data_IF_058100564279
#
_entry.id   IF_058100564279
#
_cell.length_a   1.000
_cell.length_b   1.000
_cell.length_c   1.000
_cell.angle_alpha   90.00
_cell.angle_beta   90.00
_cell.angle_gamma   90.00
#
_symmetry.space_group_name_H-M   'P 1'
#
loop_
_entity.id
_entity.type
_entity.pdbx_description
1 polymer ?
#
# COMPACT_ATOMS: atom_id res chain seq x y z
N UNK A 1 -20.36 18.64 -5.48
CA UNK A 1 -18.97 18.64 -5.23
C UNK A 1 -18.67 17.13 -5.37
N UNK A 2 -17.35 17.06 -6.40
CA UNK A 2 -17.23 15.61 -6.83
C UNK A 2 -15.68 15.36 -5.99
N UNK A 3 -15.88 14.04 -5.49
CA UNK A 3 -14.65 14.03 -4.44
C UNK A 3 -14.65 12.24 -5.43
N UNK A 4 -13.06 12.13 -4.56
CA UNK A 4 -12.46 10.45 -4.75
C UNK A 4 -12.02 10.20 -3.04
N UNK A 5 -12.33 9.11 -2.34
CA UNK A 5 -11.78 8.92 -0.98
C UNK A 5 -11.11 8.04 -0.86
N UNK A 6 -11.12 7.41 -2.17
CA UNK A 6 -10.21 5.86 -1.90
C UNK A 6 -9.14 5.95 -2.97
N UNK A 7 -8.07 6.24 -2.68
CA UNK A 7 -6.72 6.74 -3.44
C UNK A 7 -5.22 5.80 -3.19
N UNK A 8 -4.65 4.85 -3.74
CA UNK A 8 -3.50 4.84 -4.49
C UNK A 8 -2.43 5.51 -4.39
N UNK A 9 -1.10 5.48 -3.75
CA UNK A 9 -0.05 5.92 -4.67
C UNK A 9 0.88 5.41 -4.54
N UNK A 10 2.27 5.63 -5.35
CA UNK A 10 3.56 4.27 -5.10
C UNK A 10 3.81 4.14 -3.89
N UNK A 11 3.64 5.28 -3.12
CA UNK A 11 4.12 5.11 -1.57
C UNK A 11 3.28 3.16 -0.82
N UNK A 12 2.40 2.87 -1.80
CA UNK A 12 1.90 1.66 -1.19
C UNK A 12 1.52 1.14 -2.63
N UNK A 13 0.91 0.58 -3.35
CA UNK A 13 0.25 -0.49 -4.67
C UNK A 13 0.22 0.49 -5.72
N UNK A 14 -0.15 1.44 -5.67
CA UNK A 14 -0.46 2.48 -6.76
C UNK A 14 0.78 2.68 -7.66
N UNK A 15 0.62 3.13 -9.03
CA UNK A 15 1.44 3.34 -9.98
C UNK A 15 2.21 4.63 -9.75
N UNK A 16 1.28 5.67 -9.81
CA UNK A 16 1.48 7.04 -9.80
C UNK A 16 1.97 7.90 -8.57
N UNK A 17 2.89 8.73 -8.68
CA UNK A 17 3.37 9.38 -7.72
C UNK A 17 1.72 10.87 -7.03
N UNK A 18 1.89 10.68 -5.21
CA UNK A 18 0.99 11.96 -5.13
C UNK A 18 1.03 13.08 -5.73
N UNK A 19 1.88 13.63 -6.50
CA UNK A 19 1.97 15.11 -7.75
C UNK A 19 0.90 14.78 -8.59
N UNK A 20 1.41 13.81 -8.91
CA UNK A 20 0.74 13.00 -10.66
C UNK A 20 -0.99 13.01 -10.03
N UNK A 21 -0.71 12.44 -8.80
CA UNK A 21 -2.37 11.86 -8.59
C UNK A 21 -3.04 13.46 -8.18
N UNK A 22 -2.29 14.69 -7.65
CA UNK A 22 -3.38 15.83 -7.95
C UNK A 22 -3.62 16.03 -8.96
N UNK A 23 -2.25 16.84 -9.48
CA UNK A 23 -2.96 17.13 -11.19
C UNK A 23 -3.70 16.36 -11.87
N UNK A 24 -4.13 14.89 -11.58
CA UNK A 24 -5.14 14.40 -12.44
C UNK A 24 -6.47 14.51 -12.17
N UNK A 25 -6.36 14.65 -10.62
CA UNK A 25 -7.73 15.48 -10.01
C UNK A 25 -8.20 16.03 -10.23
N UNK A 26 -7.52 16.97 -10.23
CA UNK A 26 -7.90 18.67 -11.02
C UNK A 26 -8.40 18.41 -12.35
N UNK A 27 -7.28 17.58 -13.46
CA UNK A 27 -8.10 17.59 -14.65
C UNK A 27 -9.26 17.08 -14.72
N UNK A 28 -9.73 15.86 -13.91
CA UNK A 28 -11.13 15.06 -14.32
C UNK A 28 -11.83 16.27 -13.11
N UNK A 29 -11.68 16.99 -12.89
CA UNK A 29 -12.84 17.96 -12.08
C UNK A 29 -12.88 17.30 -10.72
N UNK A 30 -12.52 16.75 -10.01
CA UNK A 30 -12.20 16.25 -8.63
C UNK A 30 -12.32 17.60 -7.65
N UNK A 31 -12.66 18.08 -6.98
CA UNK A 31 -12.64 18.90 -5.63
C UNK A 31 -12.05 18.43 -4.69
N UNK A 32 -11.80 17.74 -4.08
CA UNK A 32 -11.91 16.72 -2.74
C UNK A 32 -11.15 15.26 -3.24
N UNK A 33 -9.86 15.18 -3.03
CA UNK A 33 -9.24 13.57 -3.43
C UNK A 33 -9.17 13.19 -1.45
N UNK A 34 -8.72 12.40 -1.20
CA UNK A 34 -8.18 11.56 -0.08
C UNK A 34 -7.11 10.04 -0.25
N UNK A 35 -5.96 10.37 -0.25
CA UNK A 35 -4.82 9.04 -0.49
C UNK A 35 -4.59 8.36 0.74
N UNK A 36 -5.56 7.07 0.84
CA UNK A 36 -5.19 6.02 1.64
C UNK A 36 -4.35 5.23 1.12
N UNK A 37 -3.19 5.18 0.80
CA UNK A 37 -1.46 4.17 0.66
C UNK A 37 -1.85 3.10 2.07
N UNK A 38 -1.87 2.04 1.86
CA UNK A 38 -1.68 0.82 2.63
C UNK A 38 -0.54 0.95 3.91
N UNK A 39 -0.97 0.93 4.80
CA UNK A 39 0.02 0.87 6.33
C UNK A 39 0.65 2.11 5.84
N UNK A 40 0.10 3.56 5.28
CA UNK A 40 1.10 4.54 4.71
C UNK A 40 0.39 5.84 4.54
N UNK A 41 1.01 6.74 5.76
CA UNK A 41 0.73 8.08 5.53
C UNK A 41 1.70 9.25 4.92
N UNK A 42 2.50 9.31 4.48
CA UNK A 42 3.63 9.71 3.51
C UNK A 42 3.07 10.73 2.67
N UNK A 43 2.28 10.22 1.50
CA UNK A 43 1.84 10.47 0.51
C UNK A 43 1.00 12.00 0.43
N UNK A 44 0.61 12.24 1.72
CA UNK A 44 -0.27 13.22 1.75
C UNK A 44 0.66 14.30 1.66
N UNK A 45 2.15 14.02 2.68
CA UNK A 45 2.70 15.91 2.74
C UNK A 45 3.36 15.81 1.47
N UNK A 46 3.81 15.10 0.63
CA UNK A 46 4.27 14.98 -0.57
C UNK A 46 3.06 16.08 -1.81
N UNK A 47 1.65 15.09 -1.35
CA UNK A 47 1.03 16.05 -1.85
C UNK A 47 0.35 17.55 -1.75
N UNK A 48 0.88 17.72 -0.29
CA UNK A 48 0.46 19.40 0.14
C UNK A 48 1.73 20.39 -0.16
N UNK A 49 2.79 19.59 0.05
CA UNK A 49 3.76 20.34 -0.91
C UNK A 49 3.78 20.83 -2.36
N UNK A 50 3.16 19.82 -3.53
CA UNK A 50 3.07 19.94 -4.78
C UNK A 50 2.04 20.95 -4.45
N UNK A 51 0.54 20.79 -3.53
CA UNK A 51 -0.45 21.66 -4.15
C UNK A 51 0.36 23.39 -3.87
N UNK A 52 0.70 23.57 -2.54
CA UNK A 52 1.48 24.61 -1.83
C UNK A 52 2.35 25.55 -3.28
N UNK A 53 3.27 24.39 -3.94
CA UNK A 53 4.77 24.76 -4.87
C UNK A 53 4.30 25.38 -5.95
N UNK A 54 2.98 25.28 -6.75
CA UNK A 54 2.23 25.33 -7.74
C UNK A 54 0.96 25.67 -7.43
N UNK A 55 0.65 26.62 -6.47
CA UNK A 55 -0.81 27.55 -5.68
C UNK A 55 -2.12 26.90 -6.44
N UNK A 56 -1.93 25.81 -6.01
CA UNK A 56 -3.68 24.97 -6.66
C UNK A 56 -4.47 24.78 -4.94
N UNK A 57 -4.06 25.45 -3.90
CA UNK A 57 -5.02 25.26 -3.19
C UNK A 57 -6.38 25.98 -3.13
N UNK A 58 -6.94 26.36 -4.14
CA UNK A 58 -8.02 26.67 -4.73
C UNK A 58 -8.75 25.87 -5.76
N UNK A 59 -8.23 24.88 -6.41
CA UNK A 59 -8.28 23.81 -7.03
C UNK A 59 -8.89 22.84 -6.24
N UNK A 60 -8.30 22.15 -5.52
CA UNK A 60 -8.35 20.73 -4.70
C UNK A 60 -7.84 20.97 -3.44
N UNK A 61 -8.67 20.30 -2.44
CA UNK A 61 -8.35 19.67 -1.35
C UNK A 61 -8.11 18.25 -1.21
N UNK A 62 -6.82 17.82 -0.68
CA UNK A 62 -6.38 17.00 -0.18
C UNK A 62 -6.09 16.40 1.01
N UNK A 63 -7.49 15.45 1.57
CA UNK A 63 -7.48 14.98 2.70
C UNK A 63 -6.27 13.76 3.22
N UNK A 64 -5.94 13.95 4.41
CA UNK A 64 -5.13 12.61 4.76
C UNK A 64 -5.84 11.27 5.06
N UNK A 65 -5.41 10.23 4.87
CA UNK A 65 -6.03 9.25 4.69
C UNK A 65 -4.96 8.32 4.71
N UNK A 66 -6.18 7.09 5.50
CA UNK A 66 -5.11 5.71 5.09
C UNK A 66 -6.09 4.44 5.20
N UNK A 67 -5.23 3.12 4.56
CA UNK A 67 -6.28 2.03 4.77
C UNK A 67 -5.25 1.18 5.20
N UNK A 68 -5.90 0.61 6.49
CA UNK A 68 -5.21 -0.06 7.50
C UNK A 68 -5.74 -1.45 7.19
N UNK A 69 -4.68 -2.67 7.04
CA UNK A 69 -5.31 -3.83 6.70
C UNK A 69 -5.41 -4.72 7.88
N UNK A 70 -6.49 -5.34 8.15
CA UNK A 70 -6.80 -5.90 9.58
C UNK A 70 -7.47 -7.23 9.29
N UNK A 71 -7.45 -8.42 10.22
CA UNK A 71 -8.42 -9.38 10.10
C UNK A 71 -9.09 -9.13 10.99
N UNK A 72 -10.33 -9.74 10.29
CA UNK A 72 -11.25 -10.10 11.42
C UNK A 72 -11.92 -11.42 11.04
N UNK A 73 -12.03 -12.21 12.43
CA UNK A 73 -12.24 -13.87 11.92
C UNK A 73 -11.81 -15.12 10.81
N UNK A 74 -10.24 -14.57 10.55
CA UNK A 74 -9.51 -14.59 9.72
C UNK A 74 -9.51 -14.58 8.11
N UNK A 75 -10.27 -13.22 7.92
CA UNK A 75 -10.56 -12.79 6.66
C UNK A 75 -10.05 -11.42 6.68
N UNK A 76 -9.42 -11.10 6.26
CA UNK A 76 -8.86 -9.56 5.76
C UNK A 76 -10.23 -8.73 5.65
N UNK A 77 -9.66 -7.28 6.50
CA UNK A 77 -10.61 -6.25 5.82
C UNK A 77 -9.86 -5.06 5.78
N UNK A 78 -9.87 -4.49 5.12
CA UNK A 78 -9.62 -3.13 5.09
C UNK A 78 -10.06 -2.41 5.36
N UNK A 79 -9.64 -1.53 6.85
CA UNK A 79 -9.97 -0.11 7.21
C UNK A 79 -9.84 1.16 6.64
N UNK A 80 -10.96 2.01 6.35
CA UNK A 80 -10.16 3.25 5.52
C UNK A 80 -10.55 4.14 7.06
N UNK A 81 -9.14 5.40 7.20
CA UNK A 81 -9.14 5.99 8.27
C UNK A 81 -8.93 7.64 7.87
N UNK A 82 -9.28 8.51 8.41
CA UNK A 82 -9.38 9.98 7.93
C UNK A 82 -9.03 10.73 9.20
N UNK A 83 -8.24 11.85 8.17
CA UNK A 83 -8.03 12.97 9.56
C UNK A 83 -7.41 13.05 10.59
N UNK A 84 -6.40 11.08 10.89
CA UNK A 84 -5.90 11.20 11.79
C UNK A 84 -4.92 12.05 12.16
N UNK A 85 -4.16 11.84 13.87
CA UNK A 85 -3.22 12.51 14.23
C UNK A 85 -2.36 11.76 14.03
N UNK A 86 -1.11 11.85 12.86
CA UNK A 86 0.15 10.87 12.87
C UNK A 86 1.28 11.46 13.57
N UNK A 87 0.96 11.96 14.89
CA UNK A 87 1.98 12.49 15.82
C UNK A 87 1.44 11.35 16.94
N UNK A 88 0.28 11.06 17.05
CA UNK A 88 -0.25 10.08 17.77
C UNK A 88 1.08 8.67 18.27
N UNK A 89 1.25 8.32 18.89
CA UNK A 89 2.15 7.75 19.65
C UNK A 89 1.96 5.92 19.20
N UNK A 90 0.31 5.63 20.02
CA UNK A 90 0.18 4.45 19.32
C UNK A 90 -0.28 4.27 17.81
N UNK A 91 -1.10 5.62 17.14
CA UNK A 91 -0.84 5.30 15.86
C UNK A 91 0.45 4.97 15.24
N UNK A 92 1.70 5.91 15.54
CA UNK A 92 3.19 5.37 14.83
C UNK A 92 3.28 3.95 15.16
N UNK A 93 3.37 3.75 16.46
CA UNK A 93 3.51 2.53 16.78
C UNK A 93 2.63 1.30 15.81
N UNK A 94 1.41 1.87 15.69
CA UNK A 94 0.75 0.78 14.87
C UNK A 94 1.19 0.89 13.47
N UNK A 95 1.44 1.69 13.01
CA UNK A 95 1.90 2.03 11.63
C UNK A 95 3.49 0.97 11.68
N UNK A 96 4.07 1.43 12.32
CA UNK A 96 5.29 0.73 12.66
C UNK A 96 5.43 -0.67 12.90
N UNK A 97 4.46 -1.37 13.19
CA UNK A 97 3.93 -2.93 13.81
C UNK A 97 3.79 -3.83 12.40
N UNK A 98 2.51 -2.04 11.57
CA UNK A 98 2.59 -3.37 10.13
C UNK A 98 3.29 -3.30 9.23
N UNK A 99 4.01 -1.93 9.02
CA UNK A 99 5.08 -2.26 8.22
C UNK A 99 5.84 -3.83 8.72
N UNK A 100 6.53 -4.00 10.11
CA UNK A 100 7.38 -5.04 10.17
C UNK A 100 6.40 -6.33 10.13
N UNK A 101 5.33 -6.30 9.94
CA UNK A 101 4.30 -7.78 9.73
C UNK A 101 4.18 -7.60 7.96
N UNK A 102 4.05 -6.60 7.39
CA UNK A 102 4.44 -7.00 5.92
C UNK A 102 5.69 -7.40 5.34
N UNK A 103 6.81 -6.64 6.04
CA UNK A 103 8.22 -7.68 5.53
C UNK A 103 8.35 -8.89 5.98
N UNK A 104 7.83 -9.04 7.67
CA UNK A 104 7.74 -10.88 7.88
C UNK A 104 7.24 -11.55 6.65
N UNK A 105 5.83 -10.98 6.18
CA UNK A 105 5.18 -11.85 5.34
C UNK A 105 5.72 -11.86 3.97
N UNK A 106 6.23 -10.72 3.51
CA UNK A 106 7.09 -11.06 2.20
C UNK A 106 8.21 -12.18 2.61
N UNK A 107 8.77 -11.97 3.23
CA UNK A 107 9.43 -12.84 3.31
C UNK A 107 9.86 -14.33 3.83
N UNK A 108 7.97 -14.81 4.06
CA UNK A 108 7.71 -15.83 4.26
C UNK A 108 7.10 -16.27 2.81
N UNK A 109 6.79 -15.82 2.08
CA UNK A 109 6.13 -15.79 0.67
C UNK A 109 7.31 -16.06 0.03
N UNK A 110 8.29 -15.43 -0.33
CA UNK A 110 9.75 -15.36 -0.48
C UNK A 110 10.05 -17.24 -0.38
N UNK A 111 10.76 -17.18 0.78
CA UNK A 111 10.83 -18.95 1.28
C UNK A 111 9.83 -20.11 0.67
N UNK A 112 8.38 -19.56 0.81
CA UNK A 112 7.62 -20.72 0.47
C UNK A 112 7.73 -20.94 -1.43
N UNK A 113 8.42 -19.83 -1.89
CA UNK A 113 8.14 -19.78 -3.30
C UNK A 113 9.34 -20.32 -3.91
N UNK A 114 10.42 -20.18 -3.10
CA UNK A 114 11.61 -20.82 -3.49
C UNK A 114 11.83 -22.61 -3.11
N UNK A 115 11.08 -23.24 -2.14
CA UNK A 115 10.42 -24.30 -1.33
C UNK A 115 9.76 -24.84 -2.12
N UNK A 116 8.60 -24.14 -2.76
CA UNK A 116 7.79 -24.60 -3.56
C UNK A 116 7.58 -25.17 -4.66
N UNK A 117 8.14 -23.59 -5.19
CA UNK A 117 7.82 -23.68 -7.23
C UNK A 117 9.28 -23.63 -7.32
N UNK A 118 10.23 -23.07 -7.18
CA UNK A 118 11.66 -23.62 -7.07
C UNK A 118 12.29 -21.77 -7.96
N UNK A 119 11.07 -20.74 -7.53
CA UNK A 119 10.92 -19.46 -7.92
C UNK A 119 11.87 -18.49 -6.38
N UNK A 120 13.67 -18.53 -7.28
CA UNK A 120 14.50 -17.31 -5.94
C UNK A 120 14.14 -16.19 -6.60
N UNK A 121 13.72 -15.11 -5.29
CA UNK A 121 13.76 -13.84 -5.56
C UNK A 121 14.50 -13.49 -4.36
N UNK A 122 14.81 -12.60 -3.91
CA UNK A 122 15.55 -11.36 -3.04
C UNK A 122 14.91 -10.62 -2.48
N UNK A 123 14.80 -10.37 -1.08
CA UNK A 123 14.11 -9.23 -0.18
C UNK A 123 14.88 -8.33 -1.12
N UNK A 124 15.57 -7.86 -1.32
CA UNK A 124 16.22 -6.76 -2.02
C UNK A 124 15.32 -6.14 -3.00
N UNK A 125 14.89 -7.06 -4.40
CA UNK A 125 14.35 -7.20 -5.12
C UNK A 125 13.42 -6.50 -5.37
N UNK A 126 12.41 -6.77 -4.16
CA UNK A 126 11.10 -6.48 -3.68
C UNK A 126 11.29 -5.11 -3.58
N UNK A 127 12.00 -4.82 -2.35
CA UNK A 127 12.57 -3.62 -1.80
C UNK A 127 12.80 -2.43 -2.98
N UNK A 128 13.38 -3.03 -3.76
CA UNK A 128 13.74 -1.80 -4.99
C UNK A 128 12.30 -1.79 -6.29
N UNK A 129 11.19 -1.78 -5.71
CA UNK A 129 10.15 -1.91 -6.42
C UNK A 129 9.05 -0.87 -5.60
N UNK A 130 9.75 -0.44 -4.47
CA UNK A 130 8.72 0.27 -3.46
C UNK A 130 9.54 1.76 -3.41
N UNK A 131 8.84 2.74 -2.96
CA UNK A 131 9.22 3.78 -2.85
C UNK A 131 9.94 3.68 -1.65
N UNK A 132 10.75 4.61 -1.43
CA UNK A 132 11.76 4.91 -0.22
C UNK A 132 10.88 5.10 1.20
N UNK A 133 10.17 4.87 2.39
CA UNK A 133 9.24 4.66 3.30
C UNK A 133 7.91 4.10 2.60
N UNK A 134 7.79 3.82 1.36
CA UNK A 134 6.73 3.15 0.98
C UNK A 134 6.66 1.37 1.60
N UNK A 135 5.24 1.53 1.73
CA UNK A 135 4.92 -0.09 1.59
C UNK A 135 4.46 -1.26 0.91
N UNK A 136 5.55 -2.04 1.21
CA UNK A 136 5.31 -3.36 0.09
C UNK A 136 3.93 -4.09 -0.02
N UNK A 137 3.40 -4.07 -0.97
CA UNK A 137 1.95 -4.38 -1.32
C UNK A 137 1.89 -5.89 -2.16
N UNK A 138 0.93 -6.35 -2.62
CA UNK A 138 1.05 -7.96 -3.26
C UNK A 138 1.75 -8.05 -4.56
N UNK A 139 1.09 -6.72 -5.48
CA UNK A 139 1.75 -6.37 -6.80
C UNK A 139 3.04 -6.03 -6.73
N UNK A 140 4.03 -5.52 -5.78
CA UNK A 140 5.26 -5.91 -5.69
C UNK A 140 5.88 -7.00 -5.45
N UNK A 141 5.24 -7.67 -5.36
CA UNK A 141 5.59 -9.09 -5.22
C UNK A 141 5.48 -9.96 -6.25
N UNK A 142 3.93 -9.95 -7.12
CA UNK A 142 3.85 -10.37 -8.17
C UNK A 142 5.13 -9.84 -9.53
N UNK A 143 5.07 -9.02 -9.49
CA UNK A 143 5.92 -8.22 -9.91
C UNK A 143 7.72 -8.57 -10.20
N UNK A 144 7.89 -9.05 -8.89
CA UNK A 144 9.40 -9.79 -8.48
C UNK A 144 9.20 -11.23 -8.81
N UNK A 145 7.92 -11.62 -8.41
CA UNK A 145 8.16 -13.38 -9.16
C UNK A 145 8.17 -12.97 -11.00
N UNK A 146 7.23 -11.92 -11.73
CA UNK A 146 7.55 -12.06 -13.06
C UNK A 146 9.21 -11.77 -13.57
N UNK A 147 9.45 -10.84 -12.85
CA UNK A 147 10.99 -10.53 -13.18
C UNK A 147 12.02 -11.52 -12.81
N UNK A 148 11.40 -12.41 -12.05
CA UNK A 148 12.22 -13.85 -11.52
C UNK A 148 11.97 -14.89 -12.78
N UNK A 149 11.27 -14.85 -13.73
CA UNK A 149 10.69 -15.99 -14.62
C UNK A 149 9.82 -16.81 -14.26
N UNK A 150 9.22 -16.54 -12.92
CA UNK A 150 8.16 -17.33 -12.89
C UNK A 150 6.99 -17.48 -13.34
N UNK A 151 6.68 -16.51 -14.06
CA UNK A 151 5.11 -16.04 -14.90
C UNK A 151 5.64 -15.18 -15.79
N UNK A 152 4.70 -15.18 -17.08
CA UNK A 152 4.81 -14.13 -18.32
C UNK A 152 4.47 -13.04 -18.01
N UNK A 153 4.03 -12.45 -16.63
CA UNK A 153 2.94 -11.31 -16.60
C UNK A 153 2.68 -11.17 -14.81
N UNK A 154 2.39 -10.04 -14.70
CA UNK A 154 2.11 -9.70 -13.21
C UNK A 154 0.91 -10.54 -13.30
N UNK A 155 -0.31 -10.62 -14.24
CA UNK A 155 -1.64 -10.98 -13.29
C UNK A 155 -1.63 -12.70 -13.70
N UNK A 156 -0.97 -13.19 -14.25
CA UNK A 156 -0.46 -14.49 -14.43
C UNK A 156 0.62 -15.21 -12.88
N UNK A 157 1.49 -14.13 -12.27
CA UNK A 157 1.60 -13.97 -10.80
C UNK A 157 0.77 -13.92 -9.41
N UNK A 158 -0.05 -12.83 -9.83
CA UNK A 158 -1.23 -12.74 -8.74
C UNK A 158 -1.88 -13.96 -8.47
N UNK A 159 -2.69 -14.13 -10.29
CA UNK A 159 -3.50 -15.32 -10.28
C UNK A 159 -3.06 -16.71 -9.62
N UNK A 160 -1.85 -17.00 -9.63
CA UNK A 160 -1.38 -18.61 -9.29
C UNK A 160 -0.69 -18.18 -7.76
N UNK A 161 -0.06 -17.09 -7.49
CA UNK A 161 0.81 -17.38 -6.27
C UNK A 161 0.60 -16.40 -5.50
N UNK A 162 -0.72 -15.12 -5.65
CA UNK A 162 -0.30 -14.52 -4.50
C UNK A 162 -2.05 -14.10 -4.18
N UNK A 163 -2.94 -14.86 -4.30
CA UNK A 163 -4.05 -14.96 -4.03
C UNK A 163 -3.88 -15.93 -2.60
N UNK A 164 -5.65 -15.79 -1.87
CA UNK A 164 -5.57 -16.17 -0.58
C UNK A 164 -5.46 -17.66 -0.58
N UNK A 165 -5.98 -18.44 -1.41
CA UNK A 165 -5.60 -19.63 -1.57
C UNK A 165 -5.07 -20.14 -1.85
N UNK A 166 -3.73 -19.07 -2.04
CA UNK A 166 -2.68 -20.10 -2.63
C UNK A 166 -1.67 -20.73 -1.45
N UNK A 167 -0.79 -21.89 -2.12
CA UNK A 167 -0.20 -22.61 -1.52
C UNK A 167 0.89 -22.04 -0.75
N UNK A 168 1.43 -20.63 -1.16
CA UNK A 168 2.96 -20.04 -1.31
C UNK A 168 2.45 -18.40 -0.54
N UNK A 169 1.24 -18.44 -0.24
CA UNK A 169 0.57 -16.86 0.19
C UNK A 169 0.74 -17.30 1.67
N UNK A 170 0.53 -16.10 2.58
CA UNK A 170 0.69 -16.41 3.87
C UNK A 170 0.33 -14.70 4.13
N UNK A 171 -1.06 -15.06 4.68
CA UNK A 171 -1.63 -13.85 5.78
C UNK A 171 -1.60 -13.16 6.61
N UNK A 172 -1.16 -12.31 7.18
CA UNK A 172 -0.55 -11.30 8.03
C UNK A 172 -1.66 -11.10 9.32
N UNK A 173 -1.16 -11.40 10.56
CA UNK A 173 -1.92 -11.93 11.64
C UNK A 173 -1.88 -10.66 12.64
N UNK A 174 -2.63 -9.43 11.39
CA UNK A 174 -2.97 -8.28 12.48
C UNK A 174 -4.64 -8.28 12.54
N UNK A 175 -4.81 -8.47 13.92
CA UNK A 175 -6.51 -8.78 14.37
C UNK A 175 -7.10 -7.38 14.39
N UNK A 176 -8.53 -6.88 14.03
CA UNK A 176 -8.89 -6.16 14.23
C UNK A 176 -9.42 -5.99 15.81
N UNK A 177 -9.27 -4.87 16.91
CA UNK A 177 -9.38 -4.69 18.49
C UNK A 177 -8.47 -4.86 18.66
N UNK A 178 -7.21 -4.41 19.04
CA UNK A 178 -6.47 -3.56 19.40
C UNK A 178 -6.14 -2.13 19.28
N UNK A 179 -6.30 -1.79 18.14
CA UNK A 179 -7.00 -0.11 18.10
C UNK A 179 -7.96 0.04 19.25
N UNK A 180 -7.75 1.01 20.35
CA UNK A 180 -8.47 1.40 21.51
C UNK A 180 -8.83 2.34 20.77
N UNK A 181 -10.33 2.68 20.91
CA UNK A 181 -10.95 3.29 20.51
C UNK A 181 -10.62 4.91 21.70
#
# INVERSE_FOLDING_TARGET
>A
MRTDLHIHTYFSDGVFSPEKIVDTAIDVGLQAIAITDHDNVLAYDVAQKHIKDNHLEDKIEVIRGIEVNTLYKNHEVHILGYFMNTKDKDFVELLKNQQQARIKQTKEIISLLAKKEGIKIKFEDIKKLVAEGGSIGRPHIAKAITNAGGTNNVMDAYAKYIHDDSPVYVQRKTEIGRAHV
#
